data_IF_516721090463
#
_entry.id   IF_516721090463
#
_cell.length_a   1.000
_cell.length_b   1.000
_cell.length_c   1.000
_cell.angle_alpha   90.00
_cell.angle_beta   90.00
_cell.angle_gamma   90.00
#
_symmetry.space_group_name_H-M   'P 1'
#
loop_
_entity.id
_entity.type
_entity.pdbx_description
1 polymer ?
#
# COMPACT_ATOMS: atom_id res chain seq x y z
N UNK A 1 0.56 -3.43 -21.71
CA UNK A 1 0.53 -3.88 -20.03
C UNK A 1 1.74 -4.24 -20.15
N UNK A 2 2.78 -3.26 -19.37
CA UNK A 2 3.95 -3.35 -18.62
C UNK A 2 3.93 -5.22 -17.46
N UNK A 3 3.80 -5.79 -18.09
CA UNK A 3 3.98 -7.51 -17.55
C UNK A 3 5.20 -7.86 -16.51
N UNK A 4 6.30 -7.34 -17.12
CA UNK A 4 7.18 -7.56 -16.67
C UNK A 4 7.44 -6.33 -15.19
N UNK A 5 6.96 -5.25 -14.99
CA UNK A 5 6.76 -4.31 -13.91
C UNK A 5 5.89 -5.41 -12.87
N UNK A 6 4.47 -5.60 -12.97
CA UNK A 6 3.55 -6.31 -12.55
C UNK A 6 4.57 -7.63 -11.73
N UNK A 7 5.13 -8.28 -12.72
CA UNK A 7 6.07 -9.86 -11.89
C UNK A 7 7.30 -8.98 -11.28
N UNK A 8 8.06 -8.19 -10.92
CA UNK A 8 9.01 -7.47 -10.34
C UNK A 8 8.48 -6.88 -9.21
N UNK A 9 7.54 -5.99 -8.96
CA UNK A 9 6.92 -5.84 -7.73
C UNK A 9 6.32 -7.18 -6.84
N UNK A 10 5.85 -8.45 -7.39
CA UNK A 10 5.26 -9.22 -7.13
C UNK A 10 6.46 -9.86 -6.31
N UNK A 11 7.83 -10.06 -6.78
CA UNK A 11 8.81 -10.94 -6.63
C UNK A 11 9.65 -10.05 -5.96
N UNK A 12 9.59 -8.47 -5.62
CA UNK A 12 9.93 -7.94 -4.25
C UNK A 12 9.00 -7.76 -2.96
N UNK A 13 7.30 -7.99 -3.33
CA UNK A 13 7.11 -8.49 -2.36
C UNK A 13 7.12 -9.27 -1.38
N UNK A 14 7.57 -10.74 -2.74
CA UNK A 14 7.61 -11.97 -1.80
C UNK A 14 9.01 -11.96 -1.00
N UNK A 15 10.23 -11.14 -1.93
CA UNK A 15 11.38 -11.41 -0.80
C UNK A 15 11.56 -10.77 -0.24
N UNK A 16 10.31 -9.52 0.28
CA UNK A 16 10.49 -8.50 1.45
C UNK A 16 9.76 -9.61 2.91
N UNK A 17 8.55 -10.31 2.46
CA UNK A 17 8.36 -10.99 3.17
C UNK A 17 8.71 -12.39 3.47
N UNK A 18 9.70 -13.18 2.56
CA UNK A 18 10.77 -14.21 2.84
C UNK A 18 11.80 -13.23 3.79
N UNK A 19 12.32 -12.19 3.78
CA UNK A 19 13.49 -12.12 4.70
C UNK A 19 12.94 -11.51 6.27
N UNK A 20 11.99 -10.75 6.00
CA UNK A 20 11.17 -10.54 7.39
C UNK A 20 10.82 -11.09 8.48
N UNK A 21 10.42 -12.40 7.68
CA UNK A 21 9.22 -13.13 8.36
C UNK A 21 10.38 -14.37 8.97
N UNK A 22 11.74 -14.76 8.93
CA UNK A 22 12.83 -15.33 10.10
C UNK A 22 13.23 -14.46 10.73
N UNK A 23 13.36 -13.21 10.03
CA UNK A 23 13.76 -12.08 11.51
C UNK A 23 12.75 -11.47 12.63
N UNK A 24 11.22 -12.24 12.33
CA UNK A 24 10.18 -11.80 13.51
C UNK A 24 10.23 -12.93 14.53
N UNK A 25 10.91 -13.19 15.78
CA UNK A 25 10.54 -13.97 16.49
C UNK A 25 9.33 -14.61 16.28
N UNK A 26 9.87 -16.08 17.00
CA UNK A 26 9.16 -17.15 16.74
C UNK A 26 8.07 -17.00 17.77
N UNK A 27 7.04 -16.85 17.61
CA UNK A 27 5.37 -16.28 18.73
C UNK A 27 4.68 -14.88 18.33
N UNK A 28 5.26 -14.34 18.13
CA UNK A 28 4.81 -12.92 17.80
C UNK A 28 3.89 -12.81 16.39
N UNK A 29 2.95 -13.47 16.36
CA UNK A 29 1.95 -13.49 15.16
C UNK A 29 1.33 -12.61 15.00
N UNK A 30 0.95 -11.23 15.44
CA UNK A 30 0.93 -10.05 15.85
C UNK A 30 1.94 -8.89 14.31
N UNK A 31 3.09 -9.24 14.77
CA UNK A 31 3.88 -9.10 13.93
C UNK A 31 3.92 -9.44 12.25
N UNK A 32 3.83 -10.78 12.16
CA UNK A 32 3.29 -11.37 10.96
C UNK A 32 2.62 -10.84 10.38
N UNK A 33 1.50 -10.59 11.10
CA UNK A 33 -0.02 -10.49 10.55
C UNK A 33 0.20 -8.60 10.26
N UNK A 34 1.08 -8.00 10.89
CA UNK A 34 1.15 -6.72 10.49
C UNK A 34 2.12 -6.22 9.24
N UNK A 35 3.02 -7.22 8.69
CA UNK A 35 4.27 -7.58 7.83
C UNK A 35 3.54 -7.60 6.76
N UNK A 36 2.36 -8.76 6.52
CA UNK A 36 1.50 -9.25 5.52
C UNK A 36 0.21 -8.09 5.13
N UNK A 37 -0.22 -7.63 6.03
CA UNK A 37 -0.84 -6.53 5.56
C UNK A 37 -0.07 -5.16 4.80
N UNK A 38 0.97 -5.30 5.67
CA UNK A 38 1.66 -3.10 5.05
C UNK A 38 2.52 -3.97 3.50
N UNK A 39 2.95 -5.31 3.73
CA UNK A 39 2.99 -5.52 2.25
C UNK A 39 2.20 -5.30 1.38
N UNK A 40 0.71 -5.73 1.70
CA UNK A 40 -0.21 -6.19 0.89
C UNK A 40 -0.68 -4.94 0.33
N UNK A 41 -0.89 -3.94 1.35
CA UNK A 41 -1.37 -2.26 1.21
C UNK A 41 -0.81 -1.70 -0.13
N UNK A 42 1.10 -2.05 0.21
CA UNK A 42 2.07 -1.45 -0.56
C UNK A 42 1.69 -2.18 -1.87
N UNK A 43 1.80 -3.47 -2.10
CA UNK A 43 1.68 -3.98 -3.22
C UNK A 43 0.51 -3.48 -4.26
N UNK A 44 -0.63 -3.57 -3.27
CA UNK A 44 -2.15 -3.28 -3.82
C UNK A 44 -2.18 -1.80 -4.61
N UNK A 45 -1.38 -1.02 -3.79
CA UNK A 45 -1.16 0.80 -4.23
C UNK A 45 -0.53 0.53 -5.50
N UNK A 46 1.06 -0.16 -5.48
CA UNK A 46 1.76 -0.20 -6.78
C UNK A 46 1.55 -0.76 -7.52
N UNK A 47 0.48 -2.13 -7.76
CA UNK A 47 -0.44 -2.15 -8.98
C UNK A 47 -1.48 -1.38 -9.28
N UNK A 48 -2.32 -0.41 -8.06
CA UNK A 48 -2.98 0.70 -8.80
C UNK A 48 -2.16 1.86 -9.42
N UNK A 49 -1.09 1.75 -9.21
CA UNK A 49 -0.48 3.10 -10.36
C UNK A 49 0.10 2.48 -11.44
N UNK A 50 -0.25 1.29 -11.84
CA UNK A 50 0.18 0.27 -12.40
C UNK A 50 -0.96 0.41 -13.66
N UNK A 51 -2.27 0.69 -12.94
CA UNK A 51 -3.61 0.94 -13.90
C UNK A 51 -3.63 2.05 -13.98
N UNK A 52 -3.65 2.70 -13.40
CA UNK A 52 -4.05 4.33 -13.28
C UNK A 52 -2.25 5.27 -13.20
N UNK A 53 -1.68 5.13 -13.27
CA UNK A 53 -0.62 6.82 -13.45
C UNK A 53 -0.61 8.03 -12.80
N UNK A 54 -2.05 8.28 -12.99
CA UNK A 54 -2.60 9.43 -12.93
C UNK A 54 -3.71 9.63 -11.47
N UNK A 55 -3.38 8.09 -10.64
CA UNK A 55 -4.10 8.70 -9.50
C UNK A 55 -4.29 9.65 -8.86
N UNK A 56 -5.35 10.03 -8.44
CA UNK A 56 -5.38 11.27 -7.34
C UNK A 56 -3.99 11.55 -5.85
N UNK A 57 -3.08 12.14 -6.22
CA UNK A 57 -2.34 11.90 -5.37
C UNK A 57 -2.43 12.40 -3.61
N UNK A 58 -1.83 12.43 -2.85
CA UNK A 58 -1.83 12.74 -1.62
C UNK A 58 -2.67 13.61 -0.94
N UNK A 59 -2.54 14.77 -1.85
CA UNK A 59 -3.56 15.94 -1.87
C UNK A 59 -4.57 16.16 -2.35
N UNK A 60 -4.84 15.46 -3.40
CA UNK A 60 -5.75 15.26 -3.92
C UNK A 60 -6.76 14.60 -3.09
N UNK A 61 -6.56 13.39 -2.30
CA UNK A 61 -7.38 12.58 -1.52
C UNK A 61 -7.37 13.41 -0.43
N UNK A 62 -6.64 14.22 0.23
CA UNK A 62 -6.82 15.15 1.48
C UNK A 62 -7.88 15.94 0.75
N UNK A 63 -8.37 16.37 -0.73
CA UNK A 63 -9.35 17.34 -0.59
C UNK A 63 -10.18 17.00 -0.68
N UNK A 64 -10.74 15.11 -1.40
CA UNK A 64 -11.73 14.55 -1.42
C UNK A 64 -11.81 14.17 0.13
N UNK A 65 -11.47 13.96 1.08
CA UNK A 65 -11.60 13.59 2.21
C UNK A 65 -11.96 15.07 2.99
N UNK A 66 -11.83 15.50 2.57
CA UNK A 66 -11.79 16.80 3.80
C UNK A 66 -13.01 18.19 3.23
N UNK A 67 -12.70 18.20 1.61
CA UNK A 67 -14.35 19.01 0.91
C UNK A 67 -15.41 18.67 1.67
N UNK A 68 -16.44 17.54 2.26
CA UNK A 68 -16.94 17.44 3.05
C UNK A 68 -16.92 18.24 4.46
N UNK A 69 -15.85 18.30 5.15
CA UNK A 69 -15.80 18.74 6.44
C UNK A 69 -15.52 20.10 6.39
N UNK A 70 -15.20 20.90 4.89
CA UNK A 70 -15.12 22.31 4.77
C UNK A 70 -16.71 23.28 4.67
N UNK A 71 -17.68 21.77 4.33
CA UNK A 71 -18.97 22.78 3.65
C UNK A 71 -20.01 22.54 5.07
N UNK A 72 -19.14 21.50 5.82
CA UNK A 72 -19.60 21.59 7.31
C UNK A 72 -19.73 22.88 8.57
N UNK A 73 -18.49 23.37 8.12
CA UNK A 73 -17.98 24.50 9.04
C UNK A 73 -18.15 25.42 8.58
N UNK A 74 -19.40 26.40 9.24
CA UNK A 74 -19.14 27.70 9.03
C UNK A 74 -18.14 28.73 9.68
N UNK A 75 -17.65 29.66 8.91
CA UNK A 75 -16.18 30.79 9.00
C UNK A 75 -16.93 31.47 10.45
#
# INVERSE_FOLDING_TARGET
MNWGVIIGITVVAILLVLYEWPRIKPGRKKEKAALIGLTLIGWSLALALLFDPNLPGPTQLMDTLFRPLTQILPK
#
